data_IF_755996676649
#
_entry.id   IF_755996676649
#
_cell.length_a   1.000
_cell.length_b   1.000
_cell.length_c   1.000
_cell.angle_alpha   90.00
_cell.angle_beta   90.00
_cell.angle_gamma   90.00
#
_symmetry.space_group_name_H-M   'P 1'
#
loop_
_entity.id
_entity.type
_entity.pdbx_description
1 polymer ?
#
# COMPACT_ATOMS: atom_id res chain seq x y z
N UNK A 1 12.83 6.74 0.07
CA UNK A 1 11.89 5.98 0.26
C UNK A 1 11.49 5.03 -0.86
N UNK A 2 11.21 3.92 -0.56
CA UNK A 2 10.66 3.10 -1.89
C UNK A 2 9.31 3.16 -2.84
N UNK A 3 8.30 4.29 -1.75
CA UNK A 3 6.91 4.19 -3.01
C UNK A 3 6.28 5.44 -2.26
N UNK A 4 5.24 6.03 -3.35
CA UNK A 4 4.49 7.48 -2.58
C UNK A 4 4.06 7.53 -1.39
N UNK A 5 3.64 6.27 -0.88
CA UNK A 5 2.82 6.49 0.31
C UNK A 5 3.70 6.79 1.50
N UNK A 6 4.83 6.28 1.38
CA UNK A 6 6.32 6.57 2.67
C UNK A 6 6.23 7.78 2.42
N UNK A 7 6.03 8.51 1.22
CA UNK A 7 6.73 9.99 0.58
C UNK A 7 5.46 10.36 1.77
N UNK A 8 4.27 10.43 1.45
CA UNK A 8 3.04 11.29 2.17
C UNK A 8 3.09 10.84 3.74
N UNK A 9 3.67 10.06 4.82
CA UNK A 9 3.80 9.93 6.00
C UNK A 9 4.97 10.43 6.62
N UNK A 10 6.11 11.08 5.80
CA UNK A 10 7.31 11.55 5.91
C UNK A 10 7.33 12.29 5.59
N UNK A 11 6.65 13.30 4.75
CA UNK A 11 6.52 15.06 4.22
C UNK A 11 5.40 15.27 5.42
N UNK A 12 4.68 14.59 6.17
CA UNK A 12 3.80 15.08 6.62
C UNK A 12 4.49 15.05 8.87
N UNK A 13 5.30 14.14 8.49
CA UNK A 13 6.41 14.52 9.91
C UNK A 13 7.41 15.10 10.09
N UNK A 14 8.39 15.11 9.07
CA UNK A 14 8.93 16.22 8.32
C UNK A 14 8.65 17.52 8.18
N UNK A 15 7.85 17.81 7.68
CA UNK A 15 7.61 19.16 7.21
C UNK A 15 8.87 18.99 5.69
N UNK A 16 9.54 20.67 6.09
CA UNK A 16 9.88 21.19 5.05
C UNK A 16 11.46 20.90 5.47
N UNK A 17 12.17 19.99 6.32
CA UNK A 17 13.18 20.14 6.78
C UNK A 17 13.87 19.00 5.97
N UNK A 18 13.54 17.90 5.61
CA UNK A 18 14.33 17.70 4.61
C UNK A 18 13.59 17.48 3.04
N UNK A 19 14.50 16.89 2.37
CA UNK A 19 14.33 16.48 0.39
C UNK A 19 13.68 15.20 0.63
N UNK A 20 12.20 14.47 0.51
CA UNK A 20 11.93 13.87 0.01
C UNK A 20 11.87 12.93 -1.14
N UNK A 21 12.25 12.03 -1.14
CA UNK A 21 11.77 11.48 -3.09
C UNK A 21 11.59 10.13 -2.77
N UNK A 22 11.10 9.38 -4.12
CA UNK A 22 10.80 8.13 -3.75
C UNK A 22 11.66 6.81 -5.17
N UNK A 23 11.65 5.91 -4.70
CA UNK A 23 12.62 5.20 -5.92
C UNK A 23 11.93 4.42 -6.82
N UNK A 24 10.27 3.91 -6.70
CA UNK A 24 8.79 3.68 -7.42
C UNK A 24 8.52 5.05 -7.83
N UNK A 25 9.04 5.84 -9.16
CA UNK A 25 7.92 7.06 -9.50
C UNK A 25 6.64 6.74 -9.52
N UNK A 26 5.67 7.63 -9.38
CA UNK A 26 4.23 7.80 -9.56
C UNK A 26 3.63 7.16 -10.80
N UNK A 27 3.06 5.95 -11.00
CA UNK A 27 2.42 5.44 -12.04
C UNK A 27 3.65 3.82 -12.41
N UNK A 28 4.82 3.81 -11.71
CA UNK A 28 5.76 2.89 -11.71
C UNK A 28 5.11 1.84 -11.25
N UNK A 29 5.06 0.00 -11.12
CA UNK A 29 4.93 -0.97 -10.70
C UNK A 29 6.03 -1.35 -9.58
N UNK A 30 5.71 -1.38 -8.29
CA UNK A 30 6.23 -1.78 -7.27
C UNK A 30 6.90 -3.58 -7.33
N UNK A 31 6.23 -4.20 -7.83
CA UNK A 31 6.91 -4.94 -7.79
C UNK A 31 8.11 -5.66 -9.17
N UNK A 32 7.80 -4.66 -10.49
CA UNK A 32 8.93 -5.00 -11.25
C UNK A 32 9.71 -4.36 -11.90
N UNK A 33 9.52 -2.14 -10.80
CA UNK A 33 10.60 -1.52 -11.11
C UNK A 33 11.89 -1.79 -11.33
N UNK A 34 12.57 -1.17 -11.78
CA UNK A 34 13.99 -0.84 -11.81
C UNK A 34 14.36 0.11 -11.65
N UNK A 35 15.45 0.34 -10.81
CA UNK A 35 16.10 1.93 -10.40
C UNK A 35 16.86 2.26 -11.40
N UNK A 36 17.25 3.56 -11.77
CA UNK A 36 17.71 4.27 -12.77
C UNK A 36 19.33 4.57 -11.72
N UNK A 37 20.47 4.55 -12.71
CA UNK A 37 21.19 5.45 -12.15
C UNK A 37 21.45 6.41 -11.44
N UNK A 38 20.89 7.29 -11.46
CA UNK A 38 20.74 8.76 -11.39
C UNK A 38 19.52 8.76 -9.68
N UNK A 39 19.05 7.76 -9.28
CA UNK A 39 18.33 6.96 -8.53
C UNK A 39 19.14 6.39 -7.37
N UNK A 40 20.14 5.27 -8.20
CA UNK A 40 21.22 5.04 -6.95
C UNK A 40 22.00 5.89 -6.76
N UNK A 41 22.56 7.44 -7.37
CA UNK A 41 23.66 7.89 -7.08
C UNK A 41 22.84 9.09 -6.14
N UNK A 42 21.39 9.20 -6.12
CA UNK A 42 21.10 10.03 -5.29
C UNK A 42 20.69 9.47 -3.90
N UNK A 43 20.18 7.87 -3.92
CA UNK A 43 20.78 7.31 -2.44
C UNK A 43 21.78 7.32 -1.82
N UNK A 44 22.73 7.04 -2.78
CA UNK A 44 24.00 6.97 -2.06
C UNK A 44 24.59 8.66 -1.31
N UNK A 45 23.88 9.54 -1.48
CA UNK A 45 24.00 11.05 -1.10
C UNK A 45 22.85 11.18 0.15
N UNK A 46 21.87 10.20 0.10
CA UNK A 46 20.78 10.31 1.48
C UNK A 46 20.97 9.51 2.79
N UNK A 47 20.60 10.26 3.66
CA UNK A 47 20.69 10.08 4.82
C UNK A 47 20.04 9.39 5.36
N UNK A 48 18.77 9.11 5.29
CA UNK A 48 17.69 8.06 5.47
C UNK A 48 16.94 7.49 3.89
N UNK A 49 16.85 6.05 3.94
CA UNK A 49 16.05 5.18 2.89
C UNK A 49 14.60 4.09 4.13
N UNK A 50 13.87 4.78 3.69
CA UNK A 50 12.66 4.54 4.21
C UNK A 50 12.52 3.19 3.60
N UNK A 51 12.18 1.82 3.58
CA UNK A 51 11.48 0.55 2.86
C UNK A 51 10.05 -0.04 3.44
N UNK A 52 9.60 -0.32 2.59
CA UNK A 52 7.92 -1.05 2.89
C UNK A 52 8.70 -2.41 3.84
N UNK A 53 9.55 -2.91 3.20
CA UNK A 53 9.95 -4.20 3.68
C UNK A 53 9.65 -5.26 2.82
N UNK A 54 8.71 -5.34 2.34
CA UNK A 54 8.95 -6.74 1.02
C UNK A 54 8.66 -6.87 -0.43
N UNK A 55 8.20 -5.48 -0.93
CA UNK A 55 7.50 -5.43 -2.07
C UNK A 55 8.98 -5.98 -3.15
N UNK A 56 8.04 -6.67 -4.20
CA UNK A 56 9.10 -6.96 -5.51
C UNK A 56 10.39 -6.32 -5.91
N UNK A 57 10.11 -4.86 -6.19
CA UNK A 57 11.40 -4.34 -6.24
C UNK A 57 12.27 -4.25 -4.90
N UNK A 58 12.08 -4.58 -3.44
CA UNK A 58 12.97 -4.16 -2.29
C UNK A 58 13.71 -5.74 -2.40
N UNK A 59 12.66 -6.54 -3.21
CA UNK A 59 13.32 -7.98 -2.82
C UNK A 59 14.33 -8.15 -4.05
N UNK A 60 14.04 -7.53 -4.90
CA UNK A 60 15.15 -7.70 -6.11
C UNK A 60 16.56 -7.07 -5.74
N UNK A 61 16.18 -5.73 -5.05
CA UNK A 61 17.20 -4.38 -5.51
C UNK A 61 17.87 -4.03 -3.62
N UNK A 62 17.20 -4.59 -3.04
CA UNK A 62 17.53 -3.46 -1.70
C UNK A 62 19.18 -4.25 -1.34
N UNK A 63 19.52 -5.43 -1.69
CA UNK A 63 20.81 -5.35 -1.66
C UNK A 63 22.01 -4.65 -1.83
N UNK A 64 22.00 -4.51 -3.16
CA UNK A 64 22.29 -3.81 -4.49
C UNK A 64 22.32 -1.97 -3.36
N UNK A 65 20.94 -1.92 -3.28
CA UNK A 65 21.23 -0.31 -2.82
C UNK A 65 21.77 -0.40 -1.58
N UNK A 66 21.89 -0.89 -0.52
CA UNK A 66 22.63 -1.14 0.95
C UNK A 66 23.80 -0.63 0.08
N UNK A 67 24.35 -2.02 -0.71
CA UNK A 67 26.08 -1.85 -0.99
C UNK A 67 26.52 -0.34 -1.92
N UNK A 68 25.48 -0.14 -2.30
CA UNK A 68 25.93 1.11 -3.17
C UNK A 68 25.67 2.64 -2.34
N UNK A 69 25.10 2.24 -1.09
CA UNK A 69 25.20 3.49 -0.13
C UNK A 69 25.06 3.19 1.31
N UNK A 70 26.37 2.42 1.69
CA UNK A 70 27.07 2.24 2.99
C UNK A 70 27.15 3.16 3.98
N UNK A 71 26.13 4.51 3.72
CA UNK A 71 26.34 5.47 4.73
C UNK A 71 24.71 5.87 5.11
N UNK A 72 24.02 5.20 4.46
CA UNK A 72 22.92 5.65 3.98
C UNK A 72 21.98 4.87 5.53
N UNK A 73 21.24 5.29 6.56
CA UNK A 73 20.09 4.39 7.42
C UNK A 73 19.24 3.97 6.63
N UNK A 74 19.16 2.77 6.89
CA UNK A 74 18.00 2.11 6.19
C UNK A 74 17.03 1.27 7.55
N UNK A 75 15.56 2.11 7.09
CA UNK A 75 14.30 1.22 8.44
C UNK A 75 13.61 0.85 7.66
N UNK A 76 12.98 -0.49 8.14
CA UNK A 76 11.46 -0.92 7.64
C UNK A 76 10.27 -0.26 8.23
N UNK A 77 9.59 0.42 7.71
CA UNK A 77 8.62 1.01 8.00
C UNK A 77 7.59 0.27 8.53
N UNK A 78 7.59 -1.38 7.94
CA UNK A 78 6.40 -2.43 8.51
C UNK A 78 7.02 -2.84 9.76
N UNK A 79 8.28 -2.28 11.01
CA UNK A 79 8.96 -3.35 12.04
C UNK A 79 6.91 -2.84 12.88
N UNK A 80 7.13 -4.38 13.12
CA UNK A 80 6.05 -4.78 14.56
C UNK A 80 4.36 -4.85 13.93
N UNK A 81 4.36 -4.57 12.60
CA UNK A 81 2.87 -5.38 11.67
C UNK A 81 3.20 -6.42 12.19
N UNK A 82 1.44 -7.18 12.18
CA UNK A 82 1.45 -8.25 12.18
C UNK A 82 0.98 -8.65 10.39
N UNK A 83 1.96 -9.35 9.96
CA UNK A 83 1.72 -10.04 8.76
C UNK A 83 0.50 -10.60 8.44
N UNK A 84 -0.17 -10.42 7.13
CA UNK A 84 -1.14 -10.87 6.40
C UNK A 84 -0.27 -11.71 5.48
N UNK A 85 -1.41 -12.96 5.55
CA UNK A 85 -0.64 -14.37 4.50
C UNK A 85 -1.45 -14.28 3.07
N UNK A 86 -1.03 -14.38 1.85
CA UNK A 86 -2.02 -15.29 0.36
C UNK A 86 -2.20 -16.63 1.07
N UNK A 87 -3.34 -16.99 -0.15
CA UNK A 87 -3.73 -18.59 0.59
C UNK A 87 -2.33 -19.68 0.50
N UNK A 88 -1.56 -19.03 0.19
CA UNK A 88 -0.57 -19.27 -0.31
C UNK A 88 1.12 -20.00 0.48
N UNK A 89 0.46 -19.02 1.56
CA UNK A 89 1.22 -18.56 2.67
C UNK A 89 2.53 -17.24 2.51
N UNK A 90 2.37 -16.57 1.14
CA UNK A 90 3.28 -15.58 0.92
C UNK A 90 2.40 -14.23 1.72
N UNK A 91 3.67 -13.67 2.29
CA UNK A 91 3.24 -12.39 3.07
C UNK A 91 3.20 -11.20 2.30
N UNK A 92 1.82 -11.02 1.97
CA UNK A 92 1.31 -9.30 1.66
C UNK A 92 1.95 -8.44 2.24
N UNK A 93 2.94 -7.66 1.21
CA UNK A 93 3.65 -6.06 1.37
C UNK A 93 3.10 -5.34 1.27
N UNK A 94 1.09 -5.08 1.14
CA UNK A 94 0.50 -3.92 0.88
C UNK A 94 0.49 -3.25 2.81
N UNK A 95 1.44 -3.39 3.02
CA UNK A 95 1.08 -2.93 4.91
C UNK A 95 0.63 -1.61 4.98
N UNK A 96 0.82 -0.43 4.25
CA UNK A 96 0.65 0.91 4.18
C UNK A 96 -1.54 0.83 4.06
N UNK A 97 -2.18 0.10 3.56
CA UNK A 97 -3.33 -0.47 2.75
C UNK A 97 -4.37 -0.44 4.49
N UNK A 98 -3.68 0.28 5.52
CA UNK A 98 -4.41 0.03 6.81
C UNK A 98 -4.55 0.87 7.53
N UNK A 99 -5.72 1.53 8.27
CA UNK A 99 -5.70 2.83 9.09
C UNK A 99 -4.84 2.00 9.97
N UNK A 100 -4.84 0.44 10.89
CA UNK A 100 -4.26 0.61 11.87
C UNK A 100 -2.33 0.31 11.97
N UNK A 101 -1.98 -0.20 10.72
CA UNK A 101 -0.96 -0.44 10.32
C UNK A 101 0.20 1.36 10.05
N UNK A 102 -1.14 2.10 9.20
CA UNK A 102 -0.58 3.70 9.34
C UNK A 102 0.14 3.97 9.95
N UNK A 103 -0.69 3.90 11.76
CA UNK A 103 0.02 4.32 13.04
C UNK A 103 1.32 3.80 13.30
N UNK A 104 1.46 2.34 12.88
CA UNK A 104 3.00 1.52 13.48
C UNK A 104 3.65 2.30 12.15
N UNK A 105 3.89 2.73 10.88
CA UNK A 105 4.53 3.03 10.24
C UNK A 105 4.54 4.50 10.48
N UNK A 106 3.76 5.24 10.43
CA UNK A 106 3.84 6.30 11.10
C UNK A 106 5.07 7.08 12.58
N UNK A 107 5.02 5.67 13.26
CA UNK A 107 6.31 5.79 14.50
C UNK A 107 6.93 5.10 14.03
N UNK A 108 7.57 4.72 13.20
CA UNK A 108 8.55 4.07 12.60
C UNK A 108 9.41 5.22 11.92
N UNK A 109 8.69 5.52 11.25
CA UNK A 109 9.26 6.98 10.27
C UNK A 109 9.23 8.40 11.45
N UNK A 110 8.70 8.38 12.82
CA UNK A 110 8.95 9.53 13.13
C UNK A 110 9.82 9.33 14.28
N UNK A 111 10.40 8.01 14.56
CA UNK A 111 11.72 7.26 15.44
C UNK A 111 12.60 7.57 14.45
N UNK A 112 12.87 7.30 13.07
CA UNK A 112 14.10 7.02 12.41
C UNK A 112 14.34 9.18 11.90
N UNK A 113 13.16 9.75 11.82
CA UNK A 113 13.98 11.18 11.71
C UNK A 113 13.92 11.49 12.99
N UNK A 114 13.94 11.46 13.98
CA UNK A 114 14.43 11.74 15.46
C UNK A 114 15.97 11.38 15.39
N UNK A 115 16.26 10.09 15.04
CA UNK A 115 17.23 9.31 14.80
C UNK A 115 18.58 10.21 14.16
N UNK A 116 18.55 10.87 12.99
CA UNK A 116 19.38 11.23 11.88
C UNK A 116 19.06 13.16 12.33
N UNK A 117 18.35 13.87 12.98
CA UNK A 117 17.97 14.41 13.29
C UNK A 117 17.26 15.21 14.47
N UNK A 118 17.94 14.92 15.74
CA UNK A 118 17.48 15.49 17.45
C UNK A 118 16.82 16.86 17.62
N UNK A 119 17.86 17.78 16.84
CA UNK A 119 17.57 19.01 17.17
C UNK A 119 16.01 19.50 17.09
N UNK A 120 15.50 18.95 15.72
CA UNK A 120 13.95 19.15 15.34
C UNK A 120 12.90 18.40 15.93
N UNK A 121 13.54 17.40 16.93
CA UNK A 121 12.73 16.62 17.80
C UNK A 121 11.77 16.66 18.01
N UNK A 122 10.77 17.80 18.95
CA UNK A 122 10.09 18.29 19.14
C UNK A 122 9.11 18.89 17.72
N UNK A 123 9.35 19.43 16.97
CA UNK A 123 8.70 19.52 15.73
C UNK A 123 8.40 18.12 14.83
N UNK A 124 9.15 17.35 14.93
CA UNK A 124 8.66 16.04 14.39
C UNK A 124 7.84 15.08 15.22
N UNK A 125 7.64 15.14 16.83
CA UNK A 125 6.91 15.12 17.62
C UNK A 125 5.10 15.41 17.24
N UNK A 126 5.31 17.11 17.56
CA UNK A 126 4.11 18.11 17.12
C UNK A 126 3.41 17.50 15.62
N UNK A 127 4.14 16.94 14.81
CA UNK A 127 3.67 17.17 13.47
C UNK A 127 3.22 15.19 13.21
N UNK A 128 3.85 14.57 13.83
CA UNK A 128 3.32 12.97 13.83
C UNK A 128 2.35 12.48 15.03
N UNK A 129 1.84 13.42 15.98
CA UNK A 129 0.71 13.56 16.60
C UNK A 129 -0.32 14.30 16.10
N UNK A 130 -0.04 14.94 15.30
CA UNK A 130 -1.17 15.91 13.71
C UNK A 130 -1.73 14.44 12.78
N UNK A 131 -0.50 14.13 12.31
CA UNK A 131 -0.14 13.00 11.83
C UNK A 131 -1.71 11.66 12.18
N UNK A 132 -1.13 11.40 13.81
CA UNK A 132 -2.04 10.48 14.45
C UNK A 132 -3.13 10.45 14.51
N UNK A 133 -3.86 11.69 14.67
CA UNK A 133 -5.15 12.38 14.83
C UNK A 133 -5.52 12.08 13.37
N UNK A 134 -5.12 12.64 11.91
CA UNK A 134 -5.39 12.58 11.11
C UNK A 134 -5.70 11.06 10.39
N UNK A 135 -4.78 10.25 11.06
CA UNK A 135 -4.71 8.74 10.74
C UNK A 135 -6.46 7.87 11.22
N UNK A 136 -6.43 8.44 12.69
CA UNK A 136 -7.93 8.42 13.44
C UNK A 136 -9.08 8.95 12.86
N UNK A 137 -9.09 10.22 12.07
CA UNK A 137 -10.01 10.70 11.58
C UNK A 137 -10.80 10.36 10.19
N UNK A 138 -9.56 9.74 9.61
CA UNK A 138 -9.87 8.94 8.42
C UNK A 138 -10.56 7.28 8.43
N UNK A 139 -9.60 6.78 9.65
CA UNK A 139 -10.33 5.26 10.22
C UNK A 139 -11.85 5.68 10.65
N UNK A 140 -12.21 6.62 11.26
CA UNK A 140 -13.72 7.07 11.78
C UNK A 140 -14.50 7.56 11.06
N UNK A 141 -13.36 7.96 9.37
CA UNK A 141 -14.55 7.87 8.05
C UNK A 141 -15.05 6.80 7.36
N UNK A 142 -13.59 6.17 6.99
CA UNK A 142 -13.93 4.59 6.56
C UNK A 142 -15.29 3.72 7.79
N UNK A 143 -14.78 3.58 8.85
CA UNK A 143 -16.14 2.81 9.43
C UNK A 143 -17.27 3.19 9.07
N UNK A 144 -17.44 4.48 9.33
CA UNK A 144 -18.74 5.19 8.49
C UNK A 144 -18.87 4.96 7.14
N UNK A 145 -18.17 5.22 6.15
CA UNK A 145 -18.80 4.46 5.16
C UNK A 145 -19.26 3.03 4.71
N UNK A 146 -18.72 2.46 5.56
CA UNK A 146 -18.37 0.63 5.75
C UNK A 146 -19.79 0.34 6.49
N UNK A 147 -20.32 0.73 7.15
CA UNK A 147 -21.21 0.79 8.18
C UNK A 147 -22.48 0.60 7.07
N UNK A 148 -22.88 1.15 6.29
CA UNK A 148 -24.43 1.43 5.46
C UNK A 148 -24.10 0.36 3.98
N UNK A 149 -25.12 -0.95 4.13
CA UNK A 149 -25.28 -1.94 3.55
C UNK A 149 -24.59 -2.23 2.05
N UNK A 150 -23.84 -2.61 3.09
CA UNK A 150 -22.10 -2.72 1.90
C UNK A 150 -22.21 -4.42 1.44
N UNK A 151 -21.79 -4.29 0.40
CA UNK A 151 -21.36 -5.50 0.10
C UNK A 151 -19.91 -5.90 0.95
N UNK A 152 -20.14 -7.46 1.87
CA UNK A 152 -19.13 -7.95 2.69
C UNK A 152 -17.88 -8.28 1.80
N UNK A 153 -17.93 -8.06 0.39
CA UNK A 153 -16.82 -9.09 -0.49
C UNK A 153 -16.38 -8.13 -1.74
N UNK A 154 -15.74 -8.08 -2.18
CA UNK A 154 -15.13 -7.32 -3.42
C UNK A 154 -14.39 -8.17 -4.62
N UNK A 155 -13.98 -7.99 -5.89
CA UNK A 155 -13.33 -8.39 -6.21
C UNK A 155 -12.38 -7.43 -6.89
N UNK A 156 -11.02 -8.00 -6.54
CA UNK A 156 -9.74 -7.21 -7.32
C UNK A 156 -8.81 -7.64 -8.28
N UNK A 157 -8.03 -7.12 -9.18
CA UNK A 157 -7.08 -7.46 -10.14
C UNK A 157 -5.52 -7.79 -9.10
N UNK A 158 -5.33 -7.11 -8.80
CA UNK A 158 -4.03 -7.33 -7.66
C UNK A 158 -4.49 -7.16 -6.49
N UNK A 159 -3.77 -8.10 -5.74
CA UNK A 159 -4.51 -8.28 -3.70
C UNK A 159 -4.13 -7.06 -3.19
N UNK A 160 -3.64 -5.70 -3.35
CA UNK A 160 -3.14 -4.84 -3.27
C UNK A 160 -4.48 -4.60 -1.46
N UNK A 161 -5.25 -4.78 -1.07
CA UNK A 161 -6.30 -4.45 -0.28
C UNK A 161 -6.27 -5.49 0.90
N UNK A 162 -5.58 -6.29 0.99
CA UNK A 162 -5.62 -7.12 2.28
C UNK A 162 -6.12 -7.12 3.73
N UNK A 163 -4.93 -6.24 4.43
CA UNK A 163 -5.16 -5.42 5.60
C UNK A 163 -5.89 -4.68 5.06
N UNK A 164 -6.29 -3.74 4.66
CA UNK A 164 -7.75 -2.74 4.59
C UNK A 164 -8.94 -3.75 4.75
N UNK A 165 -9.02 -5.17 3.61
CA UNK A 165 -10.11 -6.53 3.78
C UNK A 165 -10.26 -6.82 5.38
N UNK A 166 -9.13 -6.95 6.37
CA UNK A 166 -9.14 -7.52 7.59
C UNK A 166 -9.66 -6.40 8.54
N UNK A 167 -9.10 -5.47 8.39
CA UNK A 167 -9.11 -4.08 9.23
C UNK A 167 -11.31 -3.89 9.23
N UNK A 168 -11.77 -4.45 8.10
CA UNK A 168 -13.01 -3.82 8.19
C UNK A 168 -14.05 -4.88 7.74
N UNK A 169 -13.41 -5.81 8.24
CA UNK A 169 -14.22 -7.47 8.25
C UNK A 169 -14.68 -7.90 6.39
N UNK A 170 -14.03 -7.42 5.66
CA UNK A 170 -14.42 -7.19 4.11
C UNK A 170 -13.42 -8.75 3.75
N UNK A 171 -14.41 -9.31 3.15
CA UNK A 171 -13.51 -10.49 1.85
C UNK A 171 -12.79 -9.59 0.67
N UNK A 172 -11.99 -9.80 0.16
CA UNK A 172 -10.89 -9.63 -0.93
C UNK A 172 -10.99 -10.64 -1.86
N UNK A 173 -11.27 -10.67 -2.71
CA UNK A 173 -11.37 -11.88 -3.77
C UNK A 173 -10.67 -11.45 -5.28
N UNK A 174 -8.93 -11.79 -4.75
CA UNK A 174 -8.43 -11.67 -6.03
C UNK A 174 -8.38 -12.23 -7.46
N UNK A 175 -8.27 -11.62 -8.23
CA UNK A 175 -7.98 -12.37 -9.92
C UNK A 175 -7.08 -13.19 -10.56
N UNK A 176 -5.85 -12.33 -10.08
CA UNK A 176 -4.61 -13.05 -10.53
C UNK A 176 -3.78 -13.35 -9.02
N UNK A 177 -2.80 -14.03 -8.84
CA UNK A 177 -2.43 -14.67 -7.74
C UNK A 177 -1.18 -14.57 -7.65
N UNK A 178 -0.09 -13.54 -6.74
CA UNK A 178 1.13 -13.75 -6.65
C UNK A 178 1.69 -13.01 -8.04
N UNK A 179 0.98 -12.29 -8.96
CA UNK A 179 2.01 -11.12 -10.34
C UNK A 179 1.30 -12.45 -11.31
N UNK A 180 0.78 -13.29 -11.24
CA UNK A 180 0.30 -14.13 -12.51
C UNK A 180 -1.11 -14.74 -12.71
N UNK A 181 -1.06 -14.51 -13.94
CA UNK A 181 -2.37 -14.91 -14.91
C UNK A 181 -3.03 -15.84 -14.18
N UNK A 182 -4.60 -16.20 -13.57
CA UNK A 182 -5.34 -16.88 -13.59
C UNK A 182 -5.60 -18.45 -14.68
N UNK A 183 -5.45 -19.41 -13.90
CA UNK A 183 -5.92 -20.77 -15.31
C UNK A 183 -7.34 -20.48 -15.97
N UNK A 184 -8.30 -21.08 -15.97
CA UNK A 184 -9.56 -20.84 -17.08
C UNK A 184 -10.04 -21.56 -15.86
N UNK A 185 -9.38 -22.36 -14.98
CA UNK A 185 -10.07 -23.24 -13.46
C UNK A 185 -10.34 -22.44 -12.46
N UNK A 186 -9.24 -21.13 -12.10
CA UNK A 186 -9.10 -20.83 -11.38
C UNK A 186 -10.25 -19.73 -11.54
N UNK A 187 -10.20 -18.51 -12.39
CA UNK A 187 -11.04 -18.17 -12.94
C UNK A 187 -12.59 -18.27 -13.11
N UNK A 188 -12.80 -19.40 -12.79
CA UNK A 188 -14.31 -20.02 -13.20
C UNK A 188 -15.02 -20.71 -11.29
N UNK A 189 -13.81 -20.83 -10.34
CA UNK A 189 -14.23 -20.68 -9.31
C UNK A 189 -13.91 -19.46 -9.03
N UNK A 190 -13.30 -18.26 -9.18
CA UNK A 190 -12.88 -16.53 -8.41
C UNK A 190 -14.60 -16.46 -8.92
N UNK A 191 -15.22 -16.98 -10.30
CA UNK A 191 -16.21 -16.08 -10.45
C UNK A 191 -17.41 -16.71 -9.86
N UNK A 192 -17.76 -17.66 -9.39
CA UNK A 192 -18.69 -18.52 -8.67
C UNK A 192 -18.41 -17.97 -7.63
N UNK A 193 -17.04 -17.97 -6.45
CA UNK A 193 -17.26 -17.49 -5.44
C UNK A 193 -17.57 -16.17 -5.50
N UNK A 194 -17.89 -15.03 -6.15
CA UNK A 194 -17.81 -13.77 -6.52
C UNK A 194 -19.64 -13.70 -6.74
N UNK A 195 -19.89 -14.44 -7.55
CA UNK A 195 -21.61 -14.75 -7.72
C UNK A 195 -22.54 -15.59 -6.40
N UNK A 196 -21.67 -16.06 -5.44
CA UNK A 196 -22.01 -16.75 -4.37
C UNK A 196 -22.46 -16.02 -3.03
N UNK A 197 -21.17 -14.67 -3.20
CA UNK A 197 -20.92 -13.70 -2.21
C UNK A 197 -21.94 -12.74 -2.64
N UNK A 198 -22.59 -12.49 -3.62
CA UNK A 198 -23.13 -11.57 -4.62
C UNK A 198 -22.63 -9.98 -4.84
N UNK A 199 -20.89 -10.16 -5.13
CA UNK A 199 -19.94 -9.11 -5.56
C UNK A 199 -20.68 -7.81 -6.16
N UNK A 200 -20.71 -6.87 -6.18
CA UNK A 200 -21.25 -5.75 -6.57
C UNK A 200 -20.44 -5.20 -7.47
N UNK A 201 -18.82 -4.95 -7.36
CA UNK A 201 -17.81 -3.82 -6.80
C UNK A 201 -16.80 -4.71 -7.47
N UNK A 202 -16.20 -4.33 -8.78
CA UNK A 202 -14.54 -4.46 -9.05
C UNK A 202 -13.19 -4.06 -9.34
N UNK A 203 -12.70 -3.31 -7.82
CA UNK A 203 -11.44 -3.06 -7.74
C UNK A 203 -10.44 -2.97 -9.23
N UNK A 204 -10.02 -1.73 -9.53
CA UNK A 204 -8.50 -2.22 -11.04
C UNK A 204 -7.60 -1.19 -10.89
N UNK A 205 -6.35 -1.61 -10.94
CA UNK A 205 -5.50 -0.63 -10.72
C UNK A 205 -4.89 -0.53 -12.23
N UNK A 206 -4.21 0.71 -12.35
CA UNK A 206 -3.64 1.37 -14.24
C UNK A 206 -2.91 0.38 -14.78
N UNK A 207 -1.96 -0.46 -13.86
CA UNK A 207 -1.20 -1.08 -14.04
C UNK A 207 -1.04 -2.25 -14.40
N UNK A 208 -2.33 -3.09 -13.85
CA UNK A 208 -2.39 -4.48 -13.60
C UNK A 208 -3.89 -4.74 -14.17
N UNK A 209 -4.40 -3.30 -15.47
CA UNK A 209 -5.37 -4.30 -16.13
C UNK A 209 -5.15 -5.32 -17.03
N UNK A 210 -5.85 -6.00 -16.93
CA UNK A 210 -5.57 -7.40 -18.19
C UNK A 210 -6.81 -7.59 -18.40
N UNK A 211 -6.82 -9.04 -19.52
CA UNK A 211 -8.15 -9.24 -20.08
C UNK A 211 -8.68 -10.02 -19.13
N UNK A 212 -8.17 -10.99 -17.89
CA UNK A 212 -9.10 -11.67 -17.55
C UNK A 212 -9.81 -10.73 -16.28
N UNK A 213 -9.53 -9.67 -16.02
CA UNK A 213 -10.05 -8.81 -15.34
C UNK A 213 -11.27 -8.40 -16.27
N UNK A 214 -11.47 -8.03 -17.15
CA UNK A 214 -12.91 -7.98 -17.75
C UNK A 214 -14.01 -8.62 -18.21
N UNK A 215 -12.58 -10.32 -18.28
CA UNK A 215 -14.01 -11.50 -18.13
C UNK A 215 -14.90 -11.44 -16.93
N UNK A 216 -14.09 -11.36 -15.84
CA UNK A 216 -14.46 -11.41 -14.57
C UNK A 216 -15.52 -10.20 -14.42
N UNK A 217 -15.55 -9.66 -14.49
CA UNK A 217 -16.45 -8.40 -14.10
C UNK A 217 -17.60 -8.36 -14.48
N UNK A 218 -17.64 -8.98 -16.03
CA UNK A 218 -18.95 -8.73 -17.42
C UNK A 218 -19.69 -10.17 -16.15
N UNK A 219 -18.64 -11.61 -16.14
CA UNK A 219 -19.35 -12.55 -15.68
C UNK A 219 -20.30 -12.92 -14.46
N UNK A 220 -19.94 -11.88 -13.50
CA UNK A 220 -20.30 -11.94 -12.04
C UNK A 220 -21.29 -10.39 -12.33
N UNK A 221 -20.90 -9.34 -13.52
CA UNK A 221 -22.01 -8.50 -13.47
C UNK A 221 -21.64 -7.25 -12.22
N UNK A 222 -20.42 -7.46 -12.04
CA UNK A 222 -19.73 -6.32 -10.81
C UNK A 222 -18.95 -5.04 -11.85
N UNK A 223 -19.55 -3.52 -10.72
CA UNK A 223 -19.18 -2.44 -11.42
C UNK A 223 -17.46 -2.66 -11.04
N UNK A 224 -17.02 -2.12 -12.40
CA UNK A 224 -15.38 -2.27 -12.48
C UNK A 224 -15.01 -0.43 -11.74
N UNK A 225 -14.01 -0.45 -10.70
CA UNK A 225 -13.93 1.02 -9.89
C UNK A 225 -12.22 0.66 -9.92
N UNK A 226 -11.73 2.05 -10.72
CA UNK A 226 -10.61 1.99 -10.50
C UNK A 226 -9.40 2.41 -9.58
N UNK A 227 -8.64 2.05 -8.33
CA UNK A 227 -8.29 2.79 -7.36
C UNK A 227 -6.78 2.87 -7.42
N UNK A 228 -5.72 3.53 -6.64
CA UNK A 228 -4.57 3.94 -7.07
C UNK A 228 -4.14 3.51 -5.31
N UNK A 229 -3.53 2.33 -5.10
CA UNK A 229 -2.91 1.62 -3.65
C UNK A 229 -1.72 2.82 -3.40
N UNK A 230 -0.96 3.17 -4.48
CA UNK A 230 0.56 4.03 -4.52
C UNK A 230 0.34 5.31 -4.44
N UNK A 231 -1.52 6.03 -4.35
CA UNK A 231 -1.75 7.50 -3.98
C UNK A 231 -0.53 8.07 -3.03
N UNK A 232 0.03 9.62 -3.95
CA UNK A 232 0.66 10.22 -2.50
C UNK A 232 -0.34 10.97 -1.52
N UNK A 233 -1.84 11.12 -1.70
CA UNK A 233 -2.59 11.10 -0.97
C UNK A 233 -3.28 9.56 -0.55
N UNK A 234 -2.35 9.51 1.06
CA UNK A 234 -3.24 7.90 1.40
C UNK A 234 -4.09 8.43 1.91
N UNK A 235 -4.88 9.36 2.46
CA UNK A 235 -6.03 9.30 3.61
C UNK A 235 -7.41 9.66 2.38
N UNK A 236 -7.47 10.30 1.50
CA UNK A 236 -8.08 10.28 0.52
C UNK A 236 -8.55 9.03 -0.27
N UNK A 237 -7.59 8.61 -0.69
CA UNK A 237 -7.54 7.06 -1.22
C UNK A 237 -8.03 6.44 -0.56
N UNK A 238 -7.81 6.08 0.79
CA UNK A 238 -8.26 5.34 1.71
C UNK A 238 -10.22 5.49 1.50
N UNK A 239 -10.40 6.93 1.63
CA UNK A 239 -11.54 6.93 1.69
C UNK A 239 -12.46 6.82 0.02
N UNK A 240 -11.90 7.14 -0.63
CA UNK A 240 -12.38 6.21 -2.23
C UNK A 240 -12.63 5.17 -2.14
N UNK A 241 -11.89 4.24 -1.93
CA UNK A 241 -12.08 2.95 -1.98
C UNK A 241 -13.34 2.90 -1.36
N UNK A 242 -13.41 3.10 0.04
CA UNK A 242 -14.64 2.79 0.78
C UNK A 242 -15.84 3.30 0.14
N UNK A 243 -16.10 4.56 -0.60
CA UNK A 243 -17.17 5.29 -1.25
C UNK A 243 -17.33 4.60 -2.12
N UNK A 244 -16.67 3.67 -2.80
CA UNK A 244 -16.76 2.91 -4.20
C UNK A 244 -17.68 1.09 -3.62
N UNK A 245 -17.22 0.71 -2.02
CA UNK A 245 -18.03 -0.60 -2.11
C UNK A 245 -19.37 -0.31 -1.67
N UNK A 246 -20.29 0.28 -2.19
CA UNK A 246 -21.58 0.70 -1.51
C UNK A 246 -22.41 -0.27 -2.41
#
# INVERSE_FOLDING_TARGET
MSIEPLRYFTEQIAGDKFAVSTMVPQGGNPETYEPTTRQMMKLAESDLYIKVGNIGFERTWMKKLIQNAPHTIIIDSSEGIEPAHSSRGVTDPHTWMSASNAKLIARNIYHALVSIDERDSAAYRKNYEALTDSIKATDMRLREQLTRDKSQAFLIDHPALTYFARDYELLQIPVEEEGREPSAAQLRKTIQLARNKKVRVMFVQKMFENGSTKIVSQEVGAETETINPLSCDWSEEMVNIAKKLK
#
